data_IF_455207335141
#
_entry.id   IF_455207335141
#
_cell.length_a   1.000
_cell.length_b   1.000
_cell.length_c   1.000
_cell.angle_alpha   90.00
_cell.angle_beta   90.00
_cell.angle_gamma   90.00
#
_symmetry.space_group_name_H-M   'P 1'
#
loop_
_entity.id
_entity.type
_entity.pdbx_description
1 polymer ?
#
# COMPACT_ATOMS: atom_id res chain seq x y z
N UNK A 1 20.76 23.89 -22.65
CA UNK A 1 19.72 24.75 -21.42
C UNK A 1 18.88 23.16 -20.72
N UNK A 2 18.48 22.76 -19.62
CA UNK A 2 16.92 21.73 -19.39
C UNK A 2 15.88 22.47 -19.34
N UNK A 3 15.49 22.82 -20.61
CA UNK A 3 13.93 23.57 -20.31
C UNK A 3 12.77 22.42 -19.74
N UNK A 4 12.63 23.23 -18.37
CA UNK A 4 11.63 22.53 -17.96
C UNK A 4 10.59 22.93 -18.18
N UNK A 5 10.04 21.98 -19.23
CA UNK A 5 8.60 22.15 -19.75
C UNK A 5 7.94 22.51 -18.81
N UNK A 6 7.18 23.66 -18.53
CA UNK A 6 6.09 24.14 -17.35
C UNK A 6 4.89 23.69 -17.75
N UNK A 7 4.57 22.46 -17.68
CA UNK A 7 3.38 21.87 -18.34
C UNK A 7 2.18 22.60 -16.96
N UNK A 8 1.20 22.50 -17.85
CA UNK A 8 -0.09 23.33 -17.35
C UNK A 8 -1.26 22.42 -16.27
N UNK A 9 -0.66 22.87 -15.33
CA UNK A 9 -1.59 21.50 -13.72
C UNK A 9 -2.67 21.17 -14.34
N UNK A 10 -3.92 22.02 -15.46
CA UNK A 10 -4.67 21.55 -15.73
C UNK A 10 -4.58 20.09 -16.95
N UNK A 11 -3.42 19.99 -17.75
CA UNK A 11 -3.45 19.10 -18.59
C UNK A 11 -2.24 18.15 -17.95
N UNK A 12 -1.36 18.24 -16.55
CA UNK A 12 -0.75 17.35 -15.38
C UNK A 12 -2.36 16.51 -15.40
N UNK A 13 -3.34 16.54 -14.53
CA UNK A 13 -4.28 16.03 -14.14
C UNK A 13 -5.09 15.18 -14.76
N UNK A 14 -5.09 15.92 -15.85
CA UNK A 14 -5.83 14.81 -16.58
C UNK A 14 -5.24 14.05 -17.39
N UNK A 15 -3.89 13.72 -17.31
CA UNK A 15 -3.13 12.79 -17.82
C UNK A 15 -3.14 11.55 -17.15
N UNK A 16 -3.11 10.53 -18.10
CA UNK A 16 -3.32 9.18 -17.81
C UNK A 16 -2.09 8.73 -17.08
N UNK A 17 -0.96 9.36 -17.06
CA UNK A 17 0.40 9.06 -16.07
C UNK A 17 -0.10 9.57 -14.55
N UNK A 18 -0.49 10.84 -14.82
CA UNK A 18 -0.72 11.35 -13.43
C UNK A 18 -1.75 10.56 -12.54
N UNK A 19 -3.04 10.25 -12.97
CA UNK A 19 -3.66 9.18 -12.48
C UNK A 19 -2.93 7.67 -11.76
N UNK A 20 -1.98 7.41 -12.88
CA UNK A 20 -1.28 6.52 -12.42
C UNK A 20 -0.34 6.66 -11.25
N UNK A 21 0.31 7.75 -11.14
CA UNK A 21 1.47 8.26 -10.09
C UNK A 21 0.49 8.37 -8.90
N UNK A 22 -0.74 9.02 -8.63
CA UNK A 22 -1.58 8.88 -7.83
C UNK A 22 -2.23 7.87 -7.12
N UNK A 23 -2.31 7.05 -7.87
CA UNK A 23 -2.66 5.43 -7.34
C UNK A 23 -1.63 4.87 -6.83
N UNK A 24 -0.36 4.58 -7.88
CA UNK A 24 0.68 4.28 -6.58
C UNK A 24 0.94 5.09 -5.74
N UNK A 25 0.72 6.23 -5.31
CA UNK A 25 1.12 6.86 -4.20
C UNK A 25 -0.01 6.32 -3.42
N UNK A 26 -1.25 6.01 -3.49
CA UNK A 26 -2.18 5.93 -2.55
C UNK A 26 -2.15 4.29 -2.27
N UNK A 27 -1.96 3.58 -3.03
CA UNK A 27 -1.43 2.39 -2.68
C UNK A 27 -0.20 2.01 -1.86
N UNK A 28 1.21 2.68 -1.75
CA UNK A 28 2.40 2.55 -1.37
C UNK A 28 1.82 3.51 -0.07
N UNK A 29 1.22 4.72 0.20
CA UNK A 29 0.56 5.05 1.61
C UNK A 29 0.17 3.74 2.05
N UNK A 30 -0.97 2.97 1.73
CA UNK A 30 -1.79 1.99 2.39
C UNK A 30 -0.91 1.06 2.93
N UNK A 31 -0.03 0.71 2.24
CA UNK A 31 1.01 -0.50 2.48
C UNK A 31 1.90 -0.34 3.47
N UNK A 32 2.39 0.72 3.43
CA UNK A 32 2.76 1.23 4.94
C UNK A 32 2.14 1.90 6.16
N UNK A 33 0.69 1.85 5.63
CA UNK A 33 -0.23 1.84 7.14
C UNK A 33 -0.19 0.86 7.62
N UNK A 34 -0.97 -0.76 6.59
CA UNK A 34 -0.38 -1.87 7.19
C UNK A 34 0.50 -2.22 7.86
N UNK A 35 1.69 -2.15 7.61
CA UNK A 35 3.17 -2.66 7.53
C UNK A 35 3.24 -2.00 9.33
N UNK A 36 3.01 -1.00 9.00
CA UNK A 36 3.39 -0.09 10.75
C UNK A 36 2.10 -0.55 11.74
N UNK A 37 0.96 -0.90 11.12
CA UNK A 37 0.02 -1.80 12.84
C UNK A 37 0.40 -2.72 12.79
N UNK A 38 0.78 -3.44 12.05
CA UNK A 38 1.52 -5.13 11.98
C UNK A 38 2.77 -4.68 12.95
N UNK A 39 3.86 -3.91 12.71
CA UNK A 39 5.06 -3.76 13.78
C UNK A 39 4.40 -3.69 15.10
N UNK A 40 3.56 -1.92 15.35
CA UNK A 40 2.89 -1.89 16.35
C UNK A 40 2.49 -2.91 17.30
N UNK A 41 1.51 -4.05 16.37
CA UNK A 41 0.84 -4.71 17.25
C UNK A 41 1.64 -5.94 17.32
N UNK A 42 2.35 -6.68 16.38
CA UNK A 42 2.87 -7.57 17.22
C UNK A 42 5.05 -7.65 16.37
N UNK A 43 5.36 -6.82 16.73
CA UNK A 43 6.78 -6.68 16.58
C UNK A 43 7.10 -7.20 14.60
N UNK A 44 8.55 -7.26 14.31
CA UNK A 44 8.96 -7.67 13.07
C UNK A 44 8.26 -8.44 12.29
N UNK A 45 7.66 -7.94 10.88
CA UNK A 45 7.02 -8.85 10.33
C UNK A 45 7.61 -9.96 9.43
N UNK A 46 7.34 -11.22 9.34
CA UNK A 46 7.88 -12.37 8.66
C UNK A 46 7.89 -12.14 7.20
N UNK A 47 9.20 -12.61 6.84
CA UNK A 47 9.57 -12.21 5.59
C UNK A 47 8.74 -12.79 4.39
N UNK A 48 7.72 -14.22 4.61
CA UNK A 48 6.86 -14.57 3.79
C UNK A 48 5.44 -13.27 3.75
N UNK A 49 5.13 -12.92 4.58
CA UNK A 49 3.92 -11.31 4.82
C UNK A 49 5.07 -10.67 4.18
N UNK A 50 6.10 -10.04 4.09
CA UNK A 50 6.77 -9.37 3.37
C UNK A 50 6.58 -9.29 2.15
N UNK A 51 7.15 -10.28 1.37
CA UNK A 51 6.88 -10.68 0.27
C UNK A 51 5.16 -10.42 -0.45
N UNK A 52 4.62 -10.89 0.34
CA UNK A 52 3.10 -10.98 -0.60
C UNK A 52 2.02 -9.18 -0.94
N UNK A 53 3.46 -8.27 0.13
CA UNK A 53 2.77 -6.80 0.23
C UNK A 53 2.53 -6.07 -1.19
N UNK A 54 3.74 -6.27 -1.70
CA UNK A 54 3.98 -5.73 -3.04
C UNK A 54 2.39 -6.16 -4.07
N UNK A 55 1.87 -7.41 -4.41
CA UNK A 55 0.85 -7.66 -5.17
C UNK A 55 -0.66 -7.41 -4.85
N UNK A 56 -0.53 -6.34 -3.21
CA UNK A 56 -1.60 -6.69 -2.61
C UNK A 56 -2.52 -5.19 -3.75
N UNK A 57 -3.63 -5.54 -3.95
CA UNK A 57 -4.80 -4.33 -4.35
C UNK A 57 -5.19 -3.08 -3.17
N UNK A 58 -5.70 -2.38 -3.86
CA UNK A 58 -6.35 -1.09 -2.83
C UNK A 58 -7.02 -1.50 -1.73
N UNK A 59 -8.31 -2.62 -2.07
CA UNK A 59 -9.19 -3.07 -1.91
C UNK A 59 -8.66 -4.24 -0.79
N UNK A 60 -7.60 -5.05 -0.92
CA UNK A 60 -6.95 -6.13 -0.39
C UNK A 60 -6.32 -5.42 1.00
N UNK A 61 -5.96 -4.33 0.55
CA UNK A 61 -4.69 -3.51 2.06
C UNK A 61 -6.20 -3.03 2.68
N UNK A 62 -6.98 -2.66 2.38
CA UNK A 62 -7.55 -2.19 3.33
C UNK A 62 -8.57 -3.11 4.12
N UNK A 63 -8.89 -3.93 3.37
CA UNK A 63 -9.63 -5.13 4.59
C UNK A 63 -8.00 -5.58 5.55
N UNK A 64 -7.40 -5.77 5.07
CA UNK A 64 -5.83 -6.36 5.77
C UNK A 64 -5.35 -5.46 6.79
N UNK A 65 -6.37 -4.01 6.86
CA UNK A 65 -6.18 -3.54 7.50
C UNK A 65 -7.11 -3.63 8.71
N UNK A 66 -8.01 -3.58 8.88
CA UNK A 66 -9.50 -4.34 9.19
C UNK A 66 -8.85 -5.17 10.23
N UNK A 67 -8.26 -6.11 9.35
CA UNK A 67 -7.86 -7.50 10.24
C UNK A 67 -7.01 -7.33 10.88
N UNK A 68 -5.71 -6.72 10.79
CA UNK A 68 -4.87 -6.58 11.43
C UNK A 68 -4.76 -5.85 12.26
N UNK A 69 -6.43 -4.85 13.14
CA UNK A 69 -6.38 -4.89 14.24
C UNK A 69 -7.64 -5.47 15.12
N UNK A 70 -7.68 -6.45 14.49
CA UNK A 70 -8.74 -7.58 15.17
C UNK A 70 -8.08 -8.64 15.82
N UNK A 71 -7.04 -9.51 14.70
CA UNK A 71 -6.05 -11.04 14.61
C UNK A 71 -5.48 -10.63 16.14
N UNK A 72 -5.06 -11.87 16.80
CA UNK A 72 -4.56 -11.87 17.76
C UNK A 72 -2.78 -11.82 17.53
N UNK A 73 -2.61 -12.59 16.24
CA UNK A 73 -1.12 -13.12 16.02
C UNK A 73 -0.72 -12.88 14.45
N UNK A 74 0.31 -12.70 14.43
CA UNK A 74 0.82 -12.66 13.33
C UNK A 74 0.36 -14.12 12.05
N UNK A 75 0.21 -14.84 12.41
CA UNK A 75 -0.24 -16.54 12.03
C UNK A 75 -1.32 -16.30 11.84
N UNK A 76 -2.50 -15.79 12.84
CA UNK A 76 -3.87 -15.52 12.20
C UNK A 76 -4.30 -14.65 11.03
N UNK A 77 -3.07 -13.59 11.18
CA UNK A 77 -2.93 -12.78 10.17
C UNK A 77 -2.82 -12.92 8.84
N UNK A 78 -2.20 -14.28 8.74
CA UNK A 78 -1.02 -14.94 7.45
C UNK A 78 -1.97 -15.67 6.78
N UNK A 79 -3.18 -16.21 7.27
CA UNK A 79 -4.00 -17.33 6.94
C UNK A 79 -5.59 -16.29 5.90
N UNK A 80 -5.41 -14.68 6.56
CA UNK A 80 -6.10 -13.98 5.79
C UNK A 80 -5.43 -13.29 4.35
N UNK A 81 -4.52 -13.64 3.91
CA UNK A 81 -3.86 -13.39 2.93
C UNK A 81 -3.73 -13.72 1.69
N UNK A 82 -4.67 -13.00 0.51
CA UNK A 82 -4.74 -13.90 -0.75
C UNK A 82 -3.58 -15.16 -0.94
N UNK A 83 -3.68 -15.96 -1.69
CA UNK A 83 -2.77 -16.73 -2.48
C UNK A 83 -2.29 -16.11 -3.39
#
# INVERSE_FOLDING_TARGET
MQQIMRWDMTVLRESPWYQEILQEGIQQERRRSLERILNLRFGDIPLDISRKMPALTLEQLDELIAIALTVNSLDEFSEQLPN
#
